data_IF_263733212468
#
_entry.id   IF_263733212468
#
_cell.length_a   1.000
_cell.length_b   1.000
_cell.length_c   1.000
_cell.angle_alpha   90.00
_cell.angle_beta   90.00
_cell.angle_gamma   90.00
#
_symmetry.space_group_name_H-M   'P 1'
#
loop_
_entity.id
_entity.type
_entity.pdbx_description
1 polymer ?
#
# COMPACT_ATOMS: atom_id res chain seq x y z
N UNK A 1 40.94 -61.88 -4.74
CA UNK A 1 39.96 -61.38 -4.86
C UNK A 1 39.48 -60.56 -3.52
N UNK A 2 38.49 -59.70 -4.42
CA UNK A 2 38.04 -58.49 -3.90
C UNK A 2 37.46 -58.05 -2.83
N UNK A 3 37.56 -57.19 -2.23
CA UNK A 3 37.15 -56.38 -0.96
C UNK A 3 35.38 -55.68 -1.24
N UNK A 4 34.59 -56.22 -0.49
CA UNK A 4 32.96 -56.05 -0.56
C UNK A 4 33.04 -54.32 -0.23
N UNK A 5 32.84 -53.54 -1.47
CA UNK A 5 32.19 -52.10 -1.25
C UNK A 5 31.04 -51.98 -1.33
N UNK A 6 30.18 -51.73 0.26
CA UNK A 6 29.21 -51.28 0.38
C UNK A 6 28.28 -50.30 -0.56
N UNK A 7 27.73 -50.03 -1.83
CA UNK A 7 27.27 -48.99 -2.09
C UNK A 7 25.84 -48.92 -1.28
N UNK A 8 26.46 -47.35 -0.54
CA UNK A 8 25.25 -46.74 0.15
C UNK A 8 24.47 -46.38 -1.06
N UNK A 9 22.90 -46.93 -1.59
CA UNK A 9 22.52 -46.35 -2.65
C UNK A 9 21.59 -45.56 -2.36
N UNK A 10 22.20 -44.14 -2.48
CA UNK A 10 21.28 -42.98 -2.26
C UNK A 10 20.18 -42.43 -2.95
N UNK A 11 18.55 -43.25 -2.58
CA UNK A 11 17.57 -42.96 -3.05
C UNK A 11 17.35 -41.75 -2.53
N UNK A 12 18.20 -40.31 -3.24
CA UNK A 12 17.38 -38.89 -2.85
C UNK A 12 16.13 -38.89 -3.33
N UNK A 13 15.58 -38.82 -2.05
CA UNK A 13 13.87 -38.53 -1.82
C UNK A 13 14.26 -37.06 -2.15
N UNK A 14 13.58 -36.15 -3.63
CA UNK A 14 13.18 -35.05 -3.76
C UNK A 14 12.53 -34.72 -2.69
N UNK A 15 13.22 -34.04 -1.79
CA UNK A 15 12.12 -33.24 -0.17
C UNK A 15 11.14 -32.39 -1.34
N UNK A 16 10.22 -33.09 -0.48
CA UNK A 16 8.63 -32.18 -0.91
C UNK A 16 8.70 -31.01 -0.79
N UNK A 17 8.64 -29.87 -1.87
CA UNK A 17 9.00 -28.51 -1.73
C UNK A 17 7.84 -28.18 -0.18
N UNK A 18 9.07 -27.84 0.77
CA UNK A 18 8.60 -27.44 2.51
C UNK A 18 6.99 -26.65 2.18
N UNK A 19 6.61 -25.46 0.86
CA UNK A 19 6.23 -24.50 0.71
C UNK A 19 4.81 -24.97 -0.59
N UNK A 20 3.53 -25.13 -0.19
CA UNK A 20 2.77 -25.12 -0.84
C UNK A 20 2.07 -23.57 -1.59
N UNK A 21 2.05 -23.52 -2.73
CA UNK A 21 1.86 -22.20 -3.04
C UNK A 21 -0.11 -22.06 -3.27
N UNK A 22 -1.25 -21.41 -2.17
CA UNK A 22 -2.28 -21.84 -2.65
C UNK A 22 -3.08 -21.44 -3.97
N UNK A 23 -4.11 -22.19 -3.98
CA UNK A 23 -4.43 -22.12 -5.35
C UNK A 23 -5.08 -20.63 -5.91
N UNK A 24 -4.52 -20.67 -7.39
CA UNK A 24 -5.26 -19.39 -7.47
C UNK A 24 -6.47 -18.43 -7.75
N UNK A 25 -6.48 -17.71 -6.94
CA UNK A 25 -7.99 -16.88 -7.03
C UNK A 25 -9.32 -17.26 -8.13
N UNK A 26 -9.98 -17.75 -7.89
CA UNK A 26 -11.14 -17.43 -8.95
C UNK A 26 -11.49 -16.01 -9.36
N UNK A 27 -11.42 -16.11 -10.66
CA UNK A 27 -11.46 -14.69 -11.41
C UNK A 27 -12.62 -13.82 -11.11
N UNK A 28 -14.11 -14.98 -10.88
CA UNK A 28 -15.13 -14.79 -9.91
C UNK A 28 -15.76 -15.48 -9.47
N UNK A 29 -16.24 -14.99 -8.17
CA UNK A 29 -16.99 -15.29 -7.09
C UNK A 29 -17.52 -14.92 -6.17
N UNK A 30 -19.18 -14.97 -6.45
CA UNK A 30 -20.37 -13.80 -6.51
C UNK A 30 -20.12 -14.64 -5.04
N UNK A 31 -20.08 -15.60 -4.05
CA UNK A 31 -20.08 -16.18 -3.23
C UNK A 31 -19.55 -15.29 -1.94
N UNK A 32 -18.53 -14.66 -2.54
CA UNK A 32 -18.05 -13.35 -1.46
C UNK A 32 -18.87 -12.84 -1.30
N UNK A 33 -19.99 -11.89 -1.65
CA UNK A 33 -20.81 -10.90 -1.92
C UNK A 33 -21.76 -11.50 -0.47
N UNK A 34 -22.04 -12.62 0.15
CA UNK A 34 -22.36 -13.24 1.13
C UNK A 34 -21.71 -13.35 2.55
N UNK A 35 -20.71 -13.23 2.30
CA UNK A 35 -19.39 -13.25 3.09
C UNK A 35 -19.51 -11.65 4.22
N UNK A 36 -19.51 -12.12 5.47
CA UNK A 36 -19.31 -10.32 6.33
C UNK A 36 -18.04 -9.90 6.47
N UNK A 37 -17.18 -10.85 6.03
CA UNK A 37 -15.42 -10.52 5.62
C UNK A 37 -15.25 -9.91 5.10
N UNK A 38 -15.98 -9.49 4.00
CA UNK A 38 -16.05 -8.85 2.46
C UNK A 38 -15.96 -7.66 3.06
N UNK A 39 -16.89 -7.56 3.46
CA UNK A 39 -17.73 -6.17 4.14
C UNK A 39 -16.77 -5.56 5.22
N UNK A 40 -16.29 -6.26 5.82
CA UNK A 40 -15.35 -5.50 6.96
C UNK A 40 -13.88 -5.49 6.23
N UNK A 41 -13.75 -6.06 5.21
CA UNK A 41 -12.41 -5.76 4.60
C UNK A 41 -12.48 -4.45 3.68
N UNK A 42 -13.79 -4.36 2.78
CA UNK A 42 -13.89 -2.92 2.22
C UNK A 42 -13.86 -1.82 3.39
N UNK A 43 -14.48 -2.02 4.43
CA UNK A 43 -14.37 -0.96 5.11
C UNK A 43 -13.16 -0.71 6.13
N UNK A 44 -12.40 -1.55 6.21
CA UNK A 44 -11.02 -1.63 6.45
C UNK A 44 -10.06 -0.70 5.43
N UNK A 45 -10.10 -1.01 4.23
CA UNK A 45 -9.88 -0.37 3.48
C UNK A 45 -10.40 1.22 2.77
N UNK A 46 -11.77 1.57 3.36
CA UNK A 46 -12.34 2.81 3.62
C UNK A 46 -11.46 3.46 4.40
N UNK A 47 -11.65 3.17 5.54
CA UNK A 47 -11.02 3.83 6.63
C UNK A 47 -9.58 3.58 6.71
N UNK A 48 -8.46 2.84 6.02
CA UNK A 48 -7.33 2.83 6.31
C UNK A 48 -7.31 4.42 4.98
N UNK A 49 -8.10 3.90 3.91
CA UNK A 49 -7.43 5.54 2.66
C UNK A 49 -7.70 6.72 3.25
N UNK A 50 -9.00 6.26 4.07
CA UNK A 50 -9.33 7.87 4.43
C UNK A 50 -8.42 8.21 5.11
N UNK A 51 -7.92 7.65 6.08
CA UNK A 51 -6.87 8.45 7.32
C UNK A 51 -5.17 8.33 6.49
N UNK A 52 -5.04 7.47 5.23
CA UNK A 52 -4.05 7.82 4.57
C UNK A 52 -3.68 9.13 3.67
N UNK A 53 -5.22 9.60 3.36
CA UNK A 53 -5.44 10.80 2.62
C UNK A 53 -5.25 11.75 3.45
N UNK A 54 -6.22 11.80 4.22
CA UNK A 54 -6.50 12.68 5.51
C UNK A 54 -5.08 12.91 6.64
N UNK A 55 -4.35 12.47 6.44
CA UNK A 55 -2.85 12.82 7.20
C UNK A 55 -2.19 13.42 6.35
N UNK A 56 -2.05 12.95 5.11
CA UNK A 56 -0.90 12.91 4.07
C UNK A 56 -1.53 14.44 3.54
N UNK A 57 -2.08 15.16 3.09
CA UNK A 57 -2.90 16.06 2.89
C UNK A 57 -2.76 17.35 4.13
N UNK A 58 -2.94 16.86 5.01
CA UNK A 58 -2.84 18.59 6.14
C UNK A 58 -1.39 18.19 5.88
N UNK A 59 -0.55 17.08 5.99
CA UNK A 59 1.09 17.35 5.99
C UNK A 59 1.25 18.42 4.65
N UNK A 60 0.74 18.61 3.80
CA UNK A 60 1.42 18.91 2.50
C UNK A 60 1.00 20.58 2.93
N UNK A 61 -0.16 21.00 3.16
CA UNK A 61 -0.53 22.05 3.73
C UNK A 61 -0.11 22.24 4.85
N UNK A 62 0.42 22.00 5.75
CA UNK A 62 0.96 22.06 6.59
C UNK A 62 2.24 22.86 6.27
N UNK A 63 3.05 21.91 5.42
CA UNK A 63 5.02 22.39 4.90
C UNK A 63 4.48 23.56 3.93
N UNK A 64 3.37 23.70 2.63
CA UNK A 64 2.97 24.86 2.38
C UNK A 64 3.21 26.13 2.91
N UNK A 65 2.10 25.81 4.26
CA UNK A 65 1.95 26.93 4.80
C UNK A 65 2.82 27.33 5.67
N UNK A 66 3.92 26.53 6.40
CA UNK A 66 5.06 26.97 6.97
C UNK A 66 6.54 27.24 6.01
N UNK A 67 6.06 27.01 5.17
CA UNK A 67 7.18 27.61 3.57
C UNK A 67 7.14 28.68 3.38
N UNK A 68 5.58 29.06 3.43
CA UNK A 68 5.21 30.86 2.94
C UNK A 68 6.21 31.79 2.87
N UNK A 69 6.95 32.25 2.63
CA UNK A 69 7.90 33.86 3.11
C UNK A 69 7.18 34.88 3.11
N UNK A 70 5.88 34.99 2.35
CA UNK A 70 4.73 35.99 2.23
C UNK A 70 4.15 36.34 3.76
N UNK A 71 4.44 35.29 4.29
CA UNK A 71 3.74 35.19 5.56
C UNK A 71 4.83 35.61 6.90
N UNK A 72 4.83 36.94 7.53
CA UNK A 72 6.32 37.75 8.34
C UNK A 72 6.51 36.41 9.20
N UNK A 73 8.23 36.00 9.54
CA UNK A 73 8.28 35.16 10.71
C UNK A 73 8.88 33.98 9.77
N UNK A 74 7.95 33.30 8.84
CA UNK A 74 8.02 32.23 8.31
C UNK A 74 9.73 32.28 7.42
N UNK A 75 10.03 31.22 7.14
CA UNK A 75 11.52 31.08 6.33
C UNK A 75 11.35 29.74 5.41
N UNK A 76 11.97 29.70 4.18
CA UNK A 76 11.90 28.55 3.25
C UNK A 76 12.30 27.12 3.68
N UNK A 77 13.47 27.15 4.66
CA UNK A 77 13.50 25.71 5.35
C UNK A 77 12.65 25.53 6.49
N UNK A 78 11.82 26.00 7.05
CA UNK A 78 10.42 25.73 7.96
C UNK A 78 9.63 24.91 7.62
N UNK A 79 9.24 24.06 8.61
CA UNK A 79 8.24 22.85 8.31
C UNK A 79 9.00 21.53 8.61
N UNK A 80 8.03 20.69 7.83
CA UNK A 80 8.80 18.98 7.71
C UNK A 80 9.63 18.88 6.74
N UNK A 81 9.77 20.00 5.40
CA UNK A 81 10.42 19.68 4.37
C UNK A 81 9.50 18.90 3.25
N UNK A 82 10.28 18.67 2.44
CA UNK A 82 9.81 17.70 1.59
C UNK A 82 10.53 16.26 1.77
N UNK A 83 11.04 15.76 2.43
CA UNK A 83 11.49 14.62 3.26
C UNK A 83 10.57 14.59 4.12
N UNK A 84 9.95 15.60 4.98
CA UNK A 84 8.79 14.97 5.60
C UNK A 84 7.78 14.80 5.18
N UNK A 85 7.44 14.94 3.84
CA UNK A 85 6.36 14.67 3.24
C UNK A 85 6.29 13.28 2.53
N UNK A 86 7.84 12.77 2.12
CA UNK A 86 8.08 11.59 2.28
C UNK A 86 7.42 11.00 3.11
N UNK A 87 8.29 11.20 4.15
CA UNK A 87 8.01 10.40 5.43
C UNK A 87 6.54 9.75 5.64
N UNK A 88 5.74 10.77 5.85
CA UNK A 88 3.97 10.83 5.89
C UNK A 88 3.49 10.24 5.15
N UNK A 89 3.94 9.74 3.53
CA UNK A 89 3.41 9.08 2.42
C UNK A 89 3.70 7.76 2.79
N UNK A 90 5.06 7.13 3.29
CA UNK A 90 5.83 5.88 3.33
C UNK A 90 5.60 5.64 4.54
N UNK A 91 5.57 6.17 5.58
CA UNK A 91 4.69 6.29 6.96
C UNK A 91 3.84 5.65 7.22
N UNK A 92 2.68 6.32 6.36
CA UNK A 92 1.49 6.08 6.98
C UNK A 92 1.42 4.78 6.32
N UNK A 93 1.33 4.24 4.97
CA UNK A 93 1.74 3.42 4.39
C UNK A 93 1.91 2.19 5.15
N UNK A 94 2.57 2.34 5.57
CA UNK A 94 3.62 1.41 6.81
C UNK A 94 2.83 1.20 7.90
N UNK A 95 2.20 1.73 8.64
CA UNK A 95 1.43 1.78 9.42
C UNK A 95 0.13 1.12 9.69
N UNK A 96 -0.64 1.59 8.36
CA UNK A 96 -1.96 1.16 7.82
C UNK A 96 -1.83 -0.03 7.49
N UNK A 97 -0.64 -0.67 6.62
CA UNK A 97 -0.45 -2.13 6.27
C UNK A 97 -0.52 -2.80 6.95
N UNK A 98 0.39 -2.28 7.99
CA UNK A 98 0.43 -3.17 9.18
C UNK A 98 -1.04 -3.41 10.09
N UNK A 99 -1.59 -2.28 10.31
CA UNK A 99 -3.10 -2.68 11.03
C UNK A 99 -3.89 -3.41 10.31
N UNK A 100 -3.87 -3.28 8.99
CA UNK A 100 -5.28 -3.88 7.91
C UNK A 100 -4.74 -5.09 7.27
N UNK A 101 -3.68 -5.20 7.14
CA UNK A 101 -2.97 -6.51 6.47
C UNK A 101 -3.90 -8.21 6.91
N UNK A 102 -4.22 -7.80 8.00
CA UNK A 102 -5.37 -9.28 8.88
C UNK A 102 -6.81 -9.38 8.44
N UNK A 103 -6.86 -7.75 8.13
CA UNK A 103 -8.41 -7.58 7.67
C UNK A 103 -8.59 -7.42 6.38
N UNK A 104 -8.14 -6.89 5.73
CA UNK A 104 -8.11 -6.76 4.15
C UNK A 104 -7.18 -7.04 3.05
N UNK A 105 -5.82 -7.54 3.75
CA UNK A 105 -4.46 -8.03 2.99
C UNK A 105 -3.84 -6.08 2.95
N UNK A 106 -4.69 -5.07 3.29
CA UNK A 106 -4.05 -3.59 2.86
C UNK A 106 -3.57 -3.28 1.82
N UNK A 107 -4.42 -3.16 1.18
CA UNK A 107 -4.14 -2.58 -0.17
C UNK A 107 -4.19 -0.95 -0.20
N UNK A 108 -4.72 -0.27 -0.02
CA UNK A 108 -4.85 1.01 0.52
C UNK A 108 -4.80 1.98 -1.35
N UNK A 109 -4.30 1.07 -2.21
CA UNK A 109 -4.54 1.74 -3.67
C UNK A 109 -5.14 0.91 -4.88
N UNK A 110 -6.01 1.12 -5.25
CA UNK A 110 -6.19 0.97 -6.26
C UNK A 110 -5.20 0.17 -7.61
N UNK A 111 -4.21 0.99 -7.67
CA UNK A 111 -3.13 -0.11 -8.55
C UNK A 111 -2.54 -1.08 -7.99
N UNK A 112 -2.57 -1.15 -6.46
CA UNK A 112 -1.93 -2.24 -5.67
C UNK A 112 -3.20 -3.62 -5.85
N UNK A 113 -4.23 -2.86 -5.63
CA UNK A 113 -5.33 -3.93 -5.53
C UNK A 113 -5.48 -4.79 -7.34
N UNK A 114 -5.67 -3.87 -8.47
CA UNK A 114 -5.08 -3.80 -9.61
C UNK A 114 -4.10 -5.22 -10.25
N UNK A 115 -2.87 -4.81 -9.61
CA UNK A 115 -1.92 -5.50 -9.96
C UNK A 115 -2.15 -7.17 -9.07
N UNK A 116 -2.78 -6.79 -8.00
CA UNK A 116 -2.65 -8.20 -7.06
C UNK A 116 -4.19 -9.21 -8.00
N UNK A 117 -5.54 -8.52 -8.50
CA UNK A 117 -5.92 -9.43 -9.27
C UNK A 117 -5.44 -9.76 -10.37
N UNK A 118 -4.71 -9.17 -11.16
CA UNK A 118 -4.10 -9.68 -12.08
C UNK A 118 -2.87 -10.48 -11.84
N UNK A 119 -2.23 -10.55 -10.41
CA UNK A 119 -1.61 -11.46 -9.85
C UNK A 119 -2.85 -13.18 -9.51
N UNK A 120 -3.19 -12.75 -9.78
CA UNK A 120 -4.88 -14.11 -9.41
C UNK A 120 -4.57 -14.49 -8.04
N UNK A 121 -4.13 -12.96 -6.95
CA UNK A 121 -4.73 -13.25 -5.77
C UNK A 121 -5.83 -12.45 -5.20
N UNK A 122 -6.48 -12.20 -5.79
CA UNK A 122 -7.81 -11.27 -5.12
C UNK A 122 -8.80 -11.65 -6.71
N UNK A 123 -10.03 -11.80 -5.94
CA UNK A 123 -10.97 -12.12 -7.09
C UNK A 123 -11.47 -10.51 -8.06
N UNK A 124 -12.25 -10.52 -8.58
CA UNK A 124 -13.13 -9.39 -9.63
C UNK A 124 -13.62 -8.76 -8.67
N UNK A 125 -14.64 -9.07 -7.47
CA UNK A 125 -15.54 -8.75 -7.13
C UNK A 125 -14.83 -7.82 -6.00
N UNK A 126 -14.10 -9.13 -5.57
CA UNK A 126 -13.44 -7.73 -4.18
C UNK A 126 -12.24 -7.14 -4.75
N UNK A 127 -11.96 -6.94 -5.95
CA UNK A 127 -10.87 -5.98 -6.40
C UNK A 127 -11.93 -4.96 -6.19
N UNK A 128 -12.72 -4.82 -7.46
CA UNK A 128 -14.18 -3.35 -7.49
C UNK A 128 -14.43 -2.74 -6.40
N UNK A 129 -14.94 -4.14 -5.27
CA UNK A 129 -15.62 -3.08 -4.32
C UNK A 129 -14.45 -2.61 -3.33
N UNK A 130 -12.98 -2.65 -3.37
CA UNK A 130 -11.60 -2.22 -2.80
C UNK A 130 -11.68 -1.26 -3.31
N UNK A 131 -11.49 -1.00 -4.67
CA UNK A 131 -11.06 0.24 -5.34
C UNK A 131 -12.16 1.17 -5.34
N UNK A 132 -13.39 0.73 -5.38
CA UNK A 132 -14.72 1.58 -4.73
C UNK A 132 -14.58 1.95 -3.19
N UNK A 133 -14.16 1.34 -2.66
CA UNK A 133 -13.79 1.35 -0.91
C UNK A 133 -12.82 2.68 -0.70
N UNK A 134 -11.50 2.21 -1.65
CA UNK A 134 -10.24 3.45 -1.27
C UNK A 134 -10.62 4.35 -2.30
N UNK A 135 -11.21 4.68 -3.34
CA UNK A 135 -11.60 5.98 -4.05
C UNK A 135 -12.32 6.81 -2.88
N UNK A 136 -13.52 6.44 -2.55
CA UNK A 136 -14.85 6.63 -1.67
C UNK A 136 -13.70 7.41 -0.32
N UNK A 137 -13.02 6.50 0.47
CA UNK A 137 -11.72 6.88 1.15
C UNK A 137 -11.33 7.72 1.35
N UNK A 138 -10.38 7.75 0.14
CA UNK A 138 -9.83 9.02 -0.33
C UNK A 138 -10.46 10.57 -0.35
N UNK A 139 -11.51 10.59 -0.88
CA UNK A 139 -12.35 11.76 -1.09
C UNK A 139 -12.84 11.97 0.52
N UNK A 140 -13.22 11.34 0.78
CA UNK A 140 -13.59 11.47 2.28
C UNK A 140 -12.58 11.86 3.62
N UNK A 141 -11.39 11.36 2.87
CA UNK A 141 -10.48 12.18 3.37
C UNK A 141 -9.77 13.23 3.77
N UNK A 142 -9.45 13.61 1.96
CA UNK A 142 -9.08 14.92 1.27
C UNK A 142 -10.73 15.81 2.09
N UNK A 143 -11.62 15.49 1.68
CA UNK A 143 -12.84 16.33 2.27
C UNK A 143 -12.69 16.74 3.65
N UNK A 144 -12.39 16.11 4.72
CA UNK A 144 -12.16 16.15 6.32
C UNK A 144 -11.14 16.93 5.79
N UNK A 145 -9.80 17.09 5.73
CA UNK A 145 -8.63 18.22 5.30
C UNK A 145 -9.09 19.69 5.36
N UNK A 146 -10.40 19.38 4.15
CA UNK A 146 -10.69 20.60 3.48
C UNK A 146 -11.92 21.25 4.82
N UNK A 147 -11.99 20.71 5.29
CA UNK A 147 -13.32 20.77 6.04
C UNK A 147 -12.79 21.50 7.53
N UNK A 148 -11.58 20.91 8.16
CA UNK A 148 -11.31 21.26 9.18
C UNK A 148 -10.08 22.79 8.81
N UNK A 149 -9.61 22.78 7.67
CA UNK A 149 -8.68 23.79 6.92
C UNK A 149 -9.07 24.82 5.60
N UNK A 150 -10.52 24.95 5.56
CA UNK A 150 -11.02 24.92 4.24
C UNK A 150 -10.20 26.59 3.53
N UNK A 151 -9.35 27.77 4.19
CA UNK A 151 -8.95 28.27 3.57
C UNK A 151 -7.25 28.23 3.22
N UNK A 152 -7.29 27.22 4.35
CA UNK A 152 -5.42 26.77 3.69
C UNK A 152 -5.24 26.29 2.37
N UNK A 153 -6.58 25.04 2.68
CA UNK A 153 -6.64 24.10 1.88
C UNK A 153 -6.65 24.51 0.65
N UNK A 154 -7.19 25.47 0.18
CA UNK A 154 -7.83 26.06 -0.97
C UNK A 154 -6.52 26.84 -1.42
N UNK A 155 -5.94 27.35 -0.45
CA UNK A 155 -4.75 28.26 -0.72
C UNK A 155 -3.47 28.09 -1.32
N UNK A 156 -3.23 26.63 -0.64
CA UNK A 156 -2.04 25.89 -1.04
C UNK A 156 -2.28 24.67 -1.82
N UNK A 157 -3.33 24.71 -3.23
CA UNK A 157 -3.51 23.26 -3.95
C UNK A 157 -4.11 21.95 -3.18
N UNK A 158 -4.35 22.51 -2.20
CA UNK A 158 -5.44 20.77 -1.48
C UNK A 158 -5.14 19.36 -1.75
N UNK A 159 -3.43 19.54 -1.99
CA UNK A 159 -2.89 18.25 -1.78
C UNK A 159 -2.53 17.47 -3.61
N UNK A 160 -3.58 18.27 -4.60
CA UNK A 160 -4.03 17.96 -5.72
C UNK A 160 -2.36 17.47 -6.34
N UNK A 161 -2.52 16.37 -7.16
CA UNK A 161 -1.59 16.04 -8.02
C UNK A 161 -0.99 16.67 -9.30
N UNK A 162 -0.39 17.51 -9.79
CA UNK A 162 -0.23 18.11 -11.35
C UNK A 162 1.45 18.00 -11.87
N UNK A 163 1.38 18.17 -13.19
CA UNK A 163 2.27 18.20 -14.05
C UNK A 163 3.54 19.41 -13.62
N UNK A 164 4.42 19.26 -13.00
CA UNK A 164 5.22 20.39 -12.76
C UNK A 164 6.09 21.39 -14.00
N UNK A 165 6.15 22.56 -13.55
CA UNK A 165 6.98 23.16 -14.41
C UNK A 165 7.88 22.55 -15.33
N UNK A 166 8.08 22.79 -17.07
CA UNK A 166 9.40 22.28 -17.23
C UNK A 166 8.88 20.92 -18.33
N UNK A 167 7.82 20.46 -17.18
CA UNK A 167 7.94 18.44 -17.55
C UNK A 167 6.79 18.43 -18.35
N UNK A 168 7.11 17.59 -19.47
CA UNK A 168 5.69 17.61 -20.31
C UNK A 168 4.91 15.94 -19.43
N UNK A 169 3.27 15.90 -20.19
CA UNK A 169 3.02 14.87 -19.58
C UNK A 169 3.42 13.12 -20.02
N UNK A 170 3.99 13.05 -21.23
CA UNK A 170 4.97 11.97 -21.44
C UNK A 170 6.06 11.60 -19.93
N UNK A 171 6.65 12.35 -19.88
CA UNK A 171 7.37 12.54 -18.60
C UNK A 171 6.89 12.16 -17.35
N UNK A 172 5.77 12.66 -17.03
CA UNK A 172 4.77 12.51 -15.67
C UNK A 172 4.31 11.35 -15.54
N UNK A 173 3.98 10.49 -16.94
CA UNK A 173 3.56 9.44 -17.19
C UNK A 173 4.21 8.12 -17.34
N UNK A 174 5.79 8.54 -17.80
CA UNK A 174 6.53 7.56 -17.58
C UNK A 174 7.16 7.58 -16.11
N UNK A 175 7.42 8.57 -15.07
CA UNK A 175 7.59 8.33 -13.94
C UNK A 175 6.61 7.98 -12.90
N UNK A 176 5.13 8.14 -13.37
CA UNK A 176 4.00 7.30 -12.43
C UNK A 176 4.06 5.73 -12.56
N UNK A 177 4.43 5.21 -14.18
CA UNK A 177 3.95 4.12 -14.34
C UNK A 177 5.77 3.17 -13.45
N UNK A 178 6.48 4.23 -13.67
CA UNK A 178 8.30 3.31 -12.84
C UNK A 178 7.97 3.49 -11.34
N UNK A 179 7.36 4.54 -10.86
CA UNK A 179 6.82 4.48 -9.18
C UNK A 179 5.98 3.70 -8.99
N UNK A 180 5.03 3.50 -9.65
CA UNK A 180 3.95 2.12 -9.66
C UNK A 180 4.16 1.11 -9.52
N UNK A 181 5.42 0.82 -10.77
CA UNK A 181 5.85 -0.47 -10.73
C UNK A 181 6.71 -0.86 -9.50
N UNK A 182 7.35 0.17 -8.91
CA UNK A 182 8.27 -0.15 -7.96
C UNK A 182 7.66 -0.21 -6.37
N UNK A 183 6.38 0.45 -6.18
CA UNK A 183 5.77 -0.41 -5.36
C UNK A 183 4.84 -1.28 -5.10
N UNK A 184 4.00 -1.70 -6.43
CA UNK A 184 3.21 -3.13 -6.75
C UNK A 184 4.46 -4.00 -6.68
N UNK A 185 6.08 -4.39 -7.58
CA UNK A 185 6.44 -5.35 -7.21
C UNK A 185 7.12 -5.43 -5.84
N UNK A 186 7.05 -4.52 -5.10
CA UNK A 186 7.43 -4.31 -3.37
C UNK A 186 6.53 -5.27 -3.21
N UNK A 187 5.29 -4.87 -3.21
CA UNK A 187 4.41 -5.96 -2.98
C UNK A 187 3.71 -7.36 -3.11
N UNK A 188 3.95 -7.28 -4.39
CA UNK A 188 4.51 -8.79 -4.80
C UNK A 188 5.80 -9.74 -3.87
N UNK A 189 6.70 -9.12 -3.45
CA UNK A 189 7.85 -9.60 -2.97
C UNK A 189 7.72 -9.67 -1.37
N UNK A 190 6.89 -9.10 -0.83
CA UNK A 190 6.57 -8.80 0.36
C UNK A 190 5.34 -10.01 0.50
N UNK A 191 4.75 -10.40 -0.30
CA UNK A 191 3.41 -11.40 -0.01
C UNK A 191 3.91 -12.83 -0.77
N UNK A 192 5.04 -12.69 -0.89
CA UNK A 192 5.73 -13.88 -1.89
C UNK A 192 5.59 -15.50 -0.28
N UNK A 193 4.79 -16.22 -0.20
CA UNK A 193 4.99 -16.98 0.52
C UNK A 193 6.23 -18.23 0.46
N UNK A 194 7.08 -17.71 -0.17
CA UNK A 194 8.07 -19.00 -0.68
C UNK A 194 9.13 -18.00 0.32
N UNK A 195 8.75 -16.70 0.88
CA UNK A 195 10.01 -16.24 1.90
C UNK A 195 9.21 -17.35 3.25
N UNK A 196 10.28 -18.45 3.13
CA UNK A 196 10.45 -19.30 4.23
C UNK A 196 10.81 -17.79 5.32
N UNK A 197 9.85 -17.60 6.40
CA UNK A 197 9.66 -16.99 7.82
C UNK A 197 10.58 -17.61 8.76
N UNK A 198 12.58 -17.67 8.44
CA UNK A 198 13.00 -18.14 9.62
C UNK A 198 12.02 -17.07 10.50
N UNK A 199 11.76 -17.49 11.74
CA UNK A 199 11.50 -16.82 12.97
C UNK A 199 11.18 -15.48 12.87
N UNK A 200 9.91 -15.42 12.26
CA UNK A 200 9.44 -14.16 12.96
C UNK A 200 8.99 -14.37 14.52
N UNK A 201 10.12 -14.15 15.09
CA UNK A 201 9.96 -13.68 16.18
C UNK A 201 8.76 -12.11 16.24
N UNK A 202 7.69 -12.80 16.85
CA UNK A 202 6.98 -11.44 17.32
C UNK A 202 7.16 -11.25 18.57
N UNK A 203 8.03 -10.39 19.46
CA UNK A 203 8.47 -9.91 20.45
C UNK A 203 7.30 -8.18 21.06
N UNK A 204 6.34 -8.68 20.78
CA UNK A 204 5.38 -7.61 21.44
C UNK A 204 4.31 -7.95 21.69
N UNK A 205 3.96 -9.02 22.93
CA UNK A 205 3.46 -9.23 23.86
C UNK A 205 3.02 -7.42 24.40
N UNK A 206 1.88 -7.19 24.30
CA UNK A 206 1.57 -5.76 24.99
C UNK A 206 1.11 -6.67 26.11
N UNK A 207 1.56 -5.99 27.51
CA UNK A 207 0.89 -6.25 28.72
C UNK A 207 0.00 -5.06 28.95
#
# INVERSE_FOLDING_TARGET
MAKDVEQVTEQGEYSAKDYHDPPPAPLIDPDELTKWSLYRAAIAEFIATLLFLYITVLTIIGYKRQSDTKIPGNTECDGVGILGIAWAFGGMIFILVYCTAGISGGHINPAVTFGLFLGRKVSLVRALLYMIAQCAGAICGAGLAKGFQKSFYNRYGGGVNTVSDGYNKGTALGAEIIGTFVLVYTVFSATDPKRNARDSHVPVSIP
#
